data_IF_283167843404
#
_entry.id   IF_283167843404
#
_cell.length_a   1.000
_cell.length_b   1.000
_cell.length_c   1.000
_cell.angle_alpha   90.00
_cell.angle_beta   90.00
_cell.angle_gamma   90.00
#
_symmetry.space_group_name_H-M   'P 1'
#
loop_
_entity.id
_entity.type
_entity.pdbx_description
1 polymer ?
#
# COMPACT_ATOMS: atom_id res chain seq x y z
N UNK A 1 45.58 3.89 11.36
CA UNK A 1 44.39 4.51 12.04
C UNK A 1 43.49 4.91 11.19
N UNK A 2 43.40 6.67 10.21
CA UNK A 2 42.47 6.99 9.58
C UNK A 2 41.74 5.87 8.08
N UNK A 3 42.68 5.31 7.87
CA UNK A 3 41.44 4.15 7.31
C UNK A 3 40.57 3.04 8.12
N UNK A 4 40.87 2.76 9.23
CA UNK A 4 40.16 2.17 9.73
C UNK A 4 38.89 2.56 10.27
N UNK A 5 38.88 4.03 10.37
CA UNK A 5 37.44 5.10 10.71
C UNK A 5 37.10 5.18 9.63
N UNK A 6 37.83 4.92 7.95
CA UNK A 6 36.65 5.34 6.86
C UNK A 6 36.02 4.08 6.61
N UNK A 7 36.59 2.34 6.84
CA UNK A 7 36.13 1.49 6.92
C UNK A 7 34.53 1.15 7.94
N UNK A 8 34.67 1.74 9.25
CA UNK A 8 33.99 1.79 9.71
C UNK A 8 33.01 2.43 9.38
N UNK A 9 32.86 3.62 9.10
CA UNK A 9 32.24 4.70 8.79
C UNK A 9 31.02 4.01 7.01
N UNK A 10 31.94 3.58 6.05
CA UNK A 10 31.39 2.35 5.00
C UNK A 10 30.56 1.69 5.82
N UNK A 11 30.60 0.34 6.83
CA UNK A 11 29.76 -0.32 7.67
C UNK A 11 28.53 0.00 7.78
N UNK A 12 28.66 1.16 8.63
CA UNK A 12 27.61 2.06 9.40
C UNK A 12 26.15 2.74 7.87
N UNK A 13 26.85 3.19 6.98
CA UNK A 13 25.88 3.61 5.73
C UNK A 13 25.48 2.35 5.02
N UNK A 14 26.50 1.08 4.78
CA UNK A 14 25.89 -0.18 4.35
C UNK A 14 24.48 -0.90 5.00
N UNK A 15 24.48 -0.38 6.88
CA UNK A 15 23.55 -0.90 7.25
C UNK A 15 22.34 -0.05 7.11
N UNK A 16 22.16 1.40 6.87
CA UNK A 16 21.38 2.15 6.61
C UNK A 16 20.51 1.38 5.39
N UNK A 17 21.28 1.32 4.34
CA UNK A 17 20.32 1.26 3.26
C UNK A 17 19.79 -0.55 3.42
N UNK A 18 19.98 -1.14 3.91
CA UNK A 18 18.98 -2.73 3.93
C UNK A 18 17.82 -2.79 5.07
N UNK A 19 17.66 -1.57 5.66
CA UNK A 19 16.57 -1.58 6.29
C UNK A 19 15.05 -0.59 6.02
N UNK A 20 15.58 -0.08 4.38
CA UNK A 20 14.57 0.75 3.48
C UNK A 20 13.67 -0.53 3.19
N UNK A 21 12.47 -0.61 3.67
CA UNK A 21 11.64 -1.39 3.24
C UNK A 21 10.87 -0.12 2.26
N UNK A 22 10.80 -1.08 1.21
CA UNK A 22 9.62 -0.32 0.25
C UNK A 22 8.66 0.26 0.49
N UNK A 23 7.56 1.22 -0.02
CA UNK A 23 5.88 1.01 0.90
C UNK A 23 5.42 -0.21 0.18
N UNK A 24 5.12 -1.52 0.82
CA UNK A 24 4.46 -2.53 0.58
C UNK A 24 3.17 -2.50 0.71
N UNK A 25 2.99 -1.29 1.94
CA UNK A 25 1.26 -1.65 2.13
C UNK A 25 0.10 -1.31 0.83
N UNK A 26 0.43 -0.25 -0.18
CA UNK A 26 -1.11 -0.34 -0.73
C UNK A 26 -0.68 -1.28 -1.97
N UNK A 27 0.26 -1.76 -2.58
CA UNK A 27 0.36 -2.74 -3.52
C UNK A 27 -0.16 -4.06 -3.66
N UNK A 28 0.23 -4.49 -2.20
CA UNK A 28 0.18 -6.03 -1.68
C UNK A 28 -1.47 -6.20 -1.07
N UNK A 29 -1.70 -4.90 -0.91
CA UNK A 29 -3.31 -4.95 -0.24
C UNK A 29 -4.41 -4.89 -1.39
N UNK A 30 -4.09 -4.06 -2.75
CA UNK A 30 -4.53 -3.92 -4.19
C UNK A 30 -4.65 -5.65 -4.29
N UNK A 31 -4.05 -6.94 -3.90
CA UNK A 31 -4.00 -8.11 -4.54
C UNK A 31 -5.04 -9.14 -3.93
N UNK A 32 -5.30 -8.45 -2.55
CA UNK A 32 -6.36 -8.91 -1.93
C UNK A 32 -7.35 -8.59 -1.83
N UNK A 33 -8.07 -7.26 -2.40
CA UNK A 33 -9.84 -6.94 -2.66
C UNK A 33 -9.64 -6.61 -4.10
N UNK A 34 -11.23 -6.65 -4.68
CA UNK A 34 -11.59 -5.88 -6.03
C UNK A 34 -12.14 -4.96 -5.70
N UNK A 35 -11.68 -3.92 -6.58
CA UNK A 35 -12.30 -2.72 -5.99
C UNK A 35 -12.40 -1.94 -7.34
N UNK A 36 -13.99 -1.51 -7.39
CA UNK A 36 -14.46 -0.84 -8.28
C UNK A 36 -15.02 0.58 -8.10
N UNK A 37 -14.31 1.20 -8.80
CA UNK A 37 -14.12 2.69 -8.65
C UNK A 37 -15.15 3.41 -9.42
N UNK A 38 -15.24 4.73 -9.42
CA UNK A 38 -16.38 5.71 -9.88
C UNK A 38 -17.85 5.25 -10.42
N UNK A 39 -18.19 4.37 -8.92
CA UNK A 39 -19.78 3.90 -8.88
C UNK A 39 -20.48 4.86 -8.60
N UNK A 40 -21.59 4.88 -9.74
CA UNK A 40 -22.85 6.37 -9.33
C UNK A 40 -23.81 5.79 -8.75
N UNK A 41 -23.79 5.91 -7.06
CA UNK A 41 -24.81 5.30 -6.09
C UNK A 41 -25.95 6.15 -6.05
N UNK A 42 -27.42 5.83 -6.94
CA UNK A 42 -28.37 6.62 -6.77
C UNK A 42 -29.16 6.86 -5.71
N UNK A 43 -29.59 7.64 -5.65
CA UNK A 43 -30.78 8.00 -4.31
C UNK A 43 -32.01 7.96 -4.38
N UNK A 44 -32.91 8.44 -3.69
CA UNK A 44 -34.54 8.32 -3.41
C UNK A 44 -34.61 9.57 -4.40
N UNK A 45 -33.96 10.61 -4.40
CA UNK A 45 -33.81 11.92 -4.63
C UNK A 45 -33.68 12.35 -6.11
N UNK A 46 -32.83 11.41 -6.91
CA UNK A 46 -31.96 11.46 -8.14
C UNK A 46 -30.98 11.83 -8.74
N UNK A 47 -30.70 12.23 -6.89
CA UNK A 47 -28.47 12.21 -6.94
C UNK A 47 -28.04 11.25 -7.06
N UNK A 48 -26.75 11.08 -7.25
CA UNK A 48 -25.95 10.44 -7.65
C UNK A 48 -25.26 10.47 -6.26
N UNK A 49 -24.09 9.50 -6.23
CA UNK A 49 -23.16 9.94 -5.22
C UNK A 49 -21.76 9.20 -5.82
N UNK A 50 -20.55 9.26 -6.07
CA UNK A 50 -19.88 8.83 -6.22
C UNK A 50 -19.09 8.01 -5.56
N UNK A 51 -19.05 6.85 -5.48
CA UNK A 51 -18.63 5.95 -4.55
C UNK A 51 -17.36 4.67 -5.16
N UNK A 52 -16.84 4.22 -4.24
CA UNK A 52 -15.89 3.32 -4.68
C UNK A 52 -15.90 2.18 -3.80
N UNK A 53 -16.06 0.95 -4.79
CA UNK A 53 -16.75 -0.29 -3.45
C UNK A 53 -15.15 -1.22 -3.65
N UNK A 54 -14.86 -1.34 -2.24
CA UNK A 54 -14.20 -2.45 -2.00
C UNK A 54 -14.38 -3.81 -1.39
N UNK A 55 -14.18 -5.09 -1.80
CA UNK A 55 -14.90 -6.40 -1.89
C UNK A 55 -13.54 -6.99 -2.11
N UNK A 56 -13.55 -8.32 -0.72
CA UNK A 56 -12.73 -9.31 -0.55
C UNK A 56 -12.52 -10.31 -2.12
N UNK A 57 -11.49 -11.08 -2.41
CA UNK A 57 -11.01 -11.39 -3.48
C UNK A 57 -11.52 -12.96 -3.03
N UNK A 58 -12.43 -13.17 -1.86
CA UNK A 58 -12.84 -14.42 -1.78
C UNK A 58 -14.50 -14.48 -1.96
N UNK A 59 -14.89 -16.05 -2.44
CA UNK A 59 -16.62 -16.50 -2.18
C UNK A 59 -17.23 -16.40 -1.11
N UNK A 60 -18.46 -16.10 -1.28
CA UNK A 60 -19.14 -15.99 -0.25
C UNK A 60 -19.72 -14.68 0.47
N UNK A 61 -20.40 -14.41 1.63
CA UNK A 61 -21.07 -13.27 2.17
C UNK A 61 -20.38 -12.57 2.85
N UNK A 62 -20.28 -11.33 2.84
CA UNK A 62 -18.85 -10.26 3.16
C UNK A 62 -20.38 -9.22 3.77
N UNK A 63 -19.97 -8.45 5.09
CA UNK A 63 -20.55 -7.53 5.19
C UNK A 63 -20.09 -6.13 4.84
#
# INVERSE_FOLDING_TARGET
MRRLWLALLCLVIMHAALGQEAPRGKAEEAKLAIVETDVMAPMRDGVKLATDIVRPRKEGKFP
#
